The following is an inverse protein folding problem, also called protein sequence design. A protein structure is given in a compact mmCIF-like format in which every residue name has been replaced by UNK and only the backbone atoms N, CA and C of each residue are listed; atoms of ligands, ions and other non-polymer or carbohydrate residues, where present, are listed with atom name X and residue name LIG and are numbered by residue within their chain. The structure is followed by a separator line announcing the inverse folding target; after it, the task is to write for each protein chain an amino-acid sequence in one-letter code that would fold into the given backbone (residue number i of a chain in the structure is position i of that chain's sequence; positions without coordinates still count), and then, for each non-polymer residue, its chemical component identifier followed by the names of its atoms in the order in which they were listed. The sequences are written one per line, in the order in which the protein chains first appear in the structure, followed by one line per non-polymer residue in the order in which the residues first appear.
data_IF_415347173224
#
_entry.id   IF_415347173224
#
_cell.length_a   1.000
_cell.length_b   1.000
_cell.length_c   1.000
_cell.angle_alpha   90.00
_cell.angle_beta   90.00
_cell.angle_gamma   90.00
#
_symmetry.space_group_name_H-M   'P 1'
#
loop_
_entity.id
_entity.type
_entity.pdbx_description
1 polymer ?
#
# COMPACT_ATOMS: atom_id res chain seq x y z
N UNK A 1 28.33 14.37 -20.85
CA UNK A 1 27.25 13.23 -20.20
C UNK A 1 27.17 13.44 -18.54
N UNK A 2 25.85 14.51 -18.50
CA UNK A 2 25.44 14.33 -17.57
C UNK A 2 25.25 13.30 -16.36
N UNK A 3 26.08 13.03 -15.59
CA UNK A 3 25.88 12.02 -14.69
C UNK A 3 24.25 12.14 -13.95
N UNK A 4 23.37 11.35 -14.41
CA UNK A 4 21.89 10.77 -14.37
C UNK A 4 21.79 10.65 -13.07
N UNK A 5 21.66 11.49 -12.08
CA UNK A 5 21.19 11.02 -10.37
C UNK A 5 20.64 9.77 -10.44
N UNK A 6 21.04 8.77 -10.03
CA UNK A 6 20.31 7.45 -10.07
C UNK A 6 19.07 8.23 -8.47
N UNK A 7 18.20 7.87 -9.03
CA UNK A 7 16.59 8.54 -8.01
C UNK A 7 16.96 7.26 -6.92
N UNK A 8 16.60 7.71 -5.82
CA UNK A 8 16.76 6.57 -4.80
C UNK A 8 15.70 6.90 -3.80
N UNK A 9 15.72 5.54 -3.40
CA UNK A 9 14.28 4.90 -2.27
C UNK A 9 14.61 5.05 -0.89
N UNK A 10 14.12 5.50 -0.12
CA UNK A 10 14.75 5.32 1.14
C UNK A 10 13.91 4.00 1.71
N UNK A 11 14.25 2.90 2.62
CA UNK A 11 13.70 2.38 3.37
C UNK A 11 12.52 3.18 4.52
N UNK A 12 11.30 2.66 4.03
CA UNK A 12 10.26 3.81 4.59
C UNK A 12 9.73 2.89 6.24
N UNK A 13 10.33 1.60 6.77
CA UNK A 13 10.05 0.98 7.91
C UNK A 13 11.38 1.45 8.70
N UNK A 14 10.79 1.51 10.34
CA UNK A 14 12.36 1.62 11.41
C UNK A 14 12.67 0.76 11.18
N UNK A 15 14.07 0.43 11.74
CA UNK A 15 14.80 -0.84 11.74
C UNK A 15 15.52 -1.34 10.45
N UNK A 16 16.20 -2.08 10.80
CA UNK A 16 16.71 -2.57 9.40
C UNK A 16 15.63 -3.32 8.16
N UNK A 17 16.31 -3.19 7.33
CA UNK A 17 15.43 -4.03 5.93
C UNK A 17 14.85 -5.05 6.28
N UNK A 18 13.78 -5.56 6.58
CA UNK A 18 12.94 -6.96 6.59
C UNK A 18 11.98 -7.35 5.46
N UNK A 19 11.75 -8.40 4.94
CA UNK A 19 11.03 -8.84 4.19
C UNK A 19 9.55 -8.32 4.43
N UNK A 20 9.13 -7.55 3.39
CA UNK A 20 7.03 -7.02 3.88
C UNK A 20 6.22 -8.58 3.59
N UNK A 21 5.35 -8.74 4.49
CA UNK A 21 4.45 -9.82 4.74
C UNK A 21 3.49 -9.85 3.48
N UNK A 22 3.14 -10.58 2.46
CA UNK A 22 2.09 -10.46 1.54
C UNK A 22 0.49 -11.20 2.36
N UNK A 23 -0.59 -10.49 2.23
CA UNK A 23 -1.86 -11.61 2.81
C UNK A 23 -2.37 -12.74 1.72
N UNK A 24 -2.11 -12.55 0.22
CA UNK A 24 -1.93 -13.52 -1.12
C UNK A 24 -0.61 -13.21 -1.93
N UNK A 25 -0.96 -13.56 -3.28
CA UNK A 25 0.37 -13.00 -4.07
C UNK A 25 0.21 -11.55 -4.92
N UNK A 26 -0.66 -10.79 -4.73
CA UNK A 26 -0.25 -9.73 -5.03
C UNK A 26 -0.77 -8.58 -4.04
N UNK A 27 -1.42 -8.82 -2.92
CA UNK A 27 -1.74 -8.38 -1.87
C UNK A 27 -0.72 -8.17 -0.44
N UNK A 28 -0.13 -6.81 -0.07
CA UNK A 28 0.42 -6.53 1.16
C UNK A 28 -0.54 -6.76 2.40
N UNK A 29 0.58 -7.06 3.45
CA UNK A 29 -0.32 -7.12 4.48
C UNK A 29 -0.73 -5.93 5.15
N UNK A 30 -1.97 -5.72 5.48
CA UNK A 30 -2.67 -4.57 5.88
C UNK A 30 -2.06 -3.48 6.93
N UNK A 31 -0.95 -4.81 7.89
CA UNK A 31 0.08 -3.90 9.11
C UNK A 31 1.23 -3.19 8.02
N UNK A 32 1.80 -3.50 7.08
CA UNK A 32 2.14 -2.87 5.87
C UNK A 32 1.99 -1.47 6.22
N UNK A 33 0.31 -1.41 5.70
CA UNK A 33 -0.44 0.20 5.57
C UNK A 33 -0.54 0.87 6.86
N UNK A 34 -0.23 0.68 7.69
CA UNK A 34 -0.86 0.81 8.84
C UNK A 34 0.30 1.39 9.52
N UNK A 35 1.90 1.00 9.70
CA UNK A 35 2.97 1.10 9.47
C UNK A 35 3.51 2.69 8.75
N UNK A 36 3.48 2.59 7.65
CA UNK A 36 3.48 3.29 6.52
C UNK A 36 3.01 5.04 7.23
N UNK A 37 1.44 4.67 7.77
CA UNK A 37 0.50 5.49 7.93
C UNK A 37 1.05 6.43 9.33
N UNK A 38 2.12 5.85 10.21
CA UNK A 38 2.55 6.42 11.44
C UNK A 38 1.82 5.76 12.06
N UNK A 39 0.57 5.00 12.06
CA UNK A 39 -0.10 4.37 13.11
C UNK A 39 -0.16 2.68 12.98
N UNK A 40 0.82 2.04 13.82
CA UNK A 40 1.37 0.32 13.42
C UNK A 40 0.08 0.50 14.48
N UNK A 41 -0.52 -1.23 13.91
CA UNK A 41 -1.61 -1.62 14.65
C UNK A 41 -1.40 -2.01 16.32
N UNK A 42 -0.52 -2.21 16.91
CA UNK A 42 -0.56 -2.13 18.18
C UNK A 42 -0.62 -0.71 18.68
N UNK A 43 -0.88 0.17 18.16
CA UNK A 43 -0.43 1.83 18.67
C UNK A 43 -1.95 2.10 18.58
N UNK A 44 -3.19 1.30 17.83
CA UNK A 44 -4.28 1.28 17.44
C UNK A 44 -5.03 0.35 18.44
N UNK A 45 -4.61 -0.78 19.04
CA UNK A 45 -4.79 -1.19 19.73
C UNK A 45 -4.64 -0.65 20.93
N UNK A 46 -3.34 -0.26 21.35
CA UNK A 46 -2.98 0.87 22.39
C UNK A 46 -4.28 1.64 22.60
N UNK A 47 -4.56 2.37 21.80
CA UNK A 47 -5.71 3.34 22.20
C UNK A 47 -6.56 2.89 22.62
N UNK A 48 -7.08 1.80 22.75
CA UNK A 48 -9.04 1.21 22.48
C UNK A 48 -8.02 0.50 23.67
N UNK A 49 -7.46 0.41 24.44
CA UNK A 49 -6.81 -0.08 25.74
C UNK A 49 -6.74 -1.89 25.85
N UNK A 50 -6.59 -2.71 24.43
CA UNK A 50 -6.80 -3.56 23.56
C UNK A 50 -5.74 -3.97 23.33
N UNK A 51 -3.97 -3.79 23.93
CA UNK A 51 -3.14 -3.88 23.48
C UNK A 51 -2.68 -5.49 24.27
N UNK A 52 -3.05 -5.47 25.28
CA UNK A 52 -2.63 -6.96 25.85
C UNK A 52 -3.01 -7.93 25.30
N UNK A 53 -5.01 -7.53 24.60
CA UNK A 53 -5.31 -9.01 23.90
C UNK A 53 -4.80 -9.23 22.75
N UNK A 54 -4.23 -7.91 21.81
CA UNK A 54 -3.77 -8.09 21.02
C UNK A 54 -2.57 -8.94 20.35
N UNK A 55 -1.88 -8.27 21.96
CA UNK A 55 -0.22 -9.16 22.17
C UNK A 55 -0.79 -10.53 22.32
N UNK A 56 -1.61 -10.82 23.15
CA UNK A 56 -2.60 -12.27 23.38
C UNK A 56 -2.51 -13.12 21.94
N UNK A 57 -3.09 -12.41 21.17
CA UNK A 57 -4.08 -13.02 20.21
C UNK A 57 -2.64 -13.02 18.55
N UNK A 58 -1.61 -12.56 18.88
CA UNK A 58 -0.52 -12.51 17.80
C UNK A 58 0.69 -13.61 18.29
N UNK A 59 0.45 -14.15 19.61
CA UNK A 59 1.19 -15.33 20.05
C UNK A 59 0.18 -16.20 20.32
N UNK A 60 -0.69 -16.29 20.22
CA UNK A 60 -1.79 -17.68 19.72
C UNK A 60 -1.78 -17.86 18.49
N UNK A 61 -1.75 -16.62 17.62
CA UNK A 61 -1.14 -17.48 15.82
C UNK A 61 -0.25 -18.08 15.76
N UNK A 62 1.09 -17.81 16.64
CA UNK A 62 2.25 -18.62 15.99
C UNK A 62 2.42 -19.54 17.24
N UNK A 63 1.35 -19.86 17.63
CA UNK A 63 1.54 -21.29 18.98
C UNK A 63 1.74 -22.73 18.79
N UNK A 64 2.17 -23.18 18.86
CA UNK A 64 2.29 -24.69 18.53
C UNK A 64 2.07 -25.39 19.92
N UNK A 65 1.68 -24.92 20.74
CA UNK A 65 0.91 -25.41 22.16
C UNK A 65 -0.47 -26.19 21.91
N UNK A 66 -0.28 -27.14 22.91
CA UNK A 66 -2.07 -28.17 22.82
C UNK A 66 -3.03 -27.11 23.29
N UNK A 67 -4.07 -27.27 22.89
CA UNK A 67 -5.55 -27.01 23.24
C UNK A 67 -5.31 -24.83 22.98
N UNK A 68 -4.65 -24.89 21.60
CA UNK A 68 -4.64 -23.71 21.10
C UNK A 68 -6.11 -23.23 20.48
N UNK A 69 -6.82 -24.00 20.60
CA UNK A 69 -8.44 -23.91 19.86
C UNK A 69 -9.36 -23.52 20.71
N UNK A 70 -8.98 -23.83 22.03
CA UNK A 70 -9.87 -23.61 23.54
C UNK A 70 -9.25 -22.09 23.64
N UNK A 71 -7.79 -21.99 23.64
CA UNK A 71 -6.98 -20.72 23.69
C UNK A 71 -7.55 -19.72 22.84
N UNK A 72 -7.61 -19.59 21.75
CA UNK A 72 -8.09 -18.76 20.21
C UNK A 72 -9.86 -18.63 20.99
N UNK A 73 -10.57 -19.77 21.56
CA UNK A 73 -12.01 -18.96 21.76
C UNK A 73 -11.79 -18.29 22.80
N UNK A 74 -11.27 -18.51 23.72
CA UNK A 74 -11.43 -17.65 25.54
C UNK A 74 -10.99 -16.36 24.87
N UNK A 75 -9.97 -16.47 24.17
CA UNK A 75 -9.11 -14.81 23.34
C UNK A 75 -10.10 -14.21 22.80
N UNK A 76 -11.25 -14.89 21.75
CA UNK A 76 -12.18 -14.45 21.01
C UNK A 76 -13.72 -13.45 21.96
N UNK A 77 -13.99 -15.02 23.49
CA UNK A 77 -15.02 -14.25 24.34
C UNK A 77 -14.83 -12.93 24.79
N UNK A 78 -13.36 -12.56 25.21
CA UNK A 78 -12.96 -11.59 26.19
C UNK A 78 -13.15 -10.36 25.11
N UNK A 79 -13.53 -10.34 23.90
CA UNK A 79 -13.46 -9.74 23.17
C UNK A 79 -14.80 -9.34 22.72
N UNK A 80 -15.64 -10.19 22.30
CA UNK A 80 -16.90 -10.27 22.30
C UNK A 80 -17.36 -9.72 23.02
N UNK A 81 -16.98 -10.03 24.82
CA UNK A 81 -17.80 -9.29 25.90
C UNK A 81 -17.97 -7.98 26.01
N UNK A 82 -16.21 -7.35 25.38
CA UNK A 82 -15.65 -5.84 25.50
C UNK A 82 -15.97 -5.18 24.79
N UNK A 83 -16.86 -5.22 23.56
CA UNK A 83 -16.83 -4.68 22.32
C UNK A 83 -17.97 -5.23 21.24
N UNK A 84 -19.24 -5.64 22.04
CA UNK A 84 -20.29 -6.00 20.80
C UNK A 84 -20.66 -4.92 19.60
N UNK A 85 -20.31 -3.69 19.69
CA UNK A 85 -20.17 -3.30 18.51
C UNK A 85 -19.21 -4.07 17.20
N UNK A 86 -18.48 -4.90 17.58
CA UNK A 86 -17.49 -5.89 16.68
C UNK A 86 -18.85 -7.27 16.33
N UNK A 87 -20.10 -7.33 16.78
CA UNK A 87 -20.88 -8.69 16.59
C UNK A 87 -20.61 -9.05 15.60
N UNK A 88 -20.74 -8.73 14.45
CA UNK A 88 -20.62 -9.50 13.04
C UNK A 88 -19.49 -10.27 12.53
N UNK A 89 -18.29 -9.58 12.86
CA UNK A 89 -17.07 -11.02 12.76
C UNK A 89 -17.03 -11.63 13.68
N UNK A 90 -17.51 -11.24 15.26
CA UNK A 90 -17.16 -12.11 16.31
C UNK A 90 -18.10 -13.28 16.31
N UNK A 91 -19.34 -13.10 15.72
CA UNK A 91 -20.09 -13.95 15.73
C UNK A 91 -20.00 -15.28 14.41
N UNK A 92 -19.47 -14.83 13.18
CA UNK A 92 -19.33 -15.88 12.22
C UNK A 92 -18.27 -17.00 12.83
N UNK A 93 -16.87 -16.01 13.93
CA UNK A 93 -16.22 -16.47 14.81
C UNK A 93 -16.47 -17.69 15.41
N UNK A 94 -17.51 -17.17 16.25
CA UNK A 94 -18.17 -18.05 17.14
C UNK A 94 -18.96 -19.38 16.75
N UNK A 95 -19.50 -18.72 15.56
CA UNK A 95 -20.32 -19.79 15.27
C UNK A 95 -19.66 -20.91 14.33
N UNK A 96 -18.48 -20.38 13.58
CA UNK A 96 -17.41 -21.41 12.94
C UNK A 96 -17.13 -22.51 14.20
N UNK A 97 -16.50 -21.81 15.31
CA UNK A 97 -15.88 -22.48 16.82
C UNK A 97 -16.80 -23.70 17.20
N UNK A 98 -18.35 -23.28 17.16
CA UNK A 98 -19.08 -24.38 17.15
C UNK A 98 -19.59 -25.51 16.15
N UNK A 99 -18.61 -25.31 15.14
CA UNK A 99 -18.41 -26.09 14.74
C UNK A 99 -19.90 -25.81 13.03
N UNK A 100 -20.20 -24.57 12.86
CA UNK A 100 -21.07 -24.39 12.17
C UNK A 100 -20.35 -24.06 10.53
N UNK A 101 -20.83 -25.19 9.58
CA UNK A 101 -19.88 -25.51 8.31
C UNK A 101 -20.04 -23.96 7.62
N UNK A 102 -21.37 -23.36 7.25
CA UNK A 102 -21.49 -21.83 6.76
C UNK A 102 -20.52 -20.87 7.34
N UNK A 103 -20.12 -21.11 8.73
CA UNK A 103 -19.94 -19.90 9.05
C UNK A 103 -18.23 -20.35 9.03
N UNK A 104 -17.91 -21.33 9.12
CA UNK A 104 -16.35 -21.61 8.70
C UNK A 104 -16.02 -21.47 7.13
N UNK A 105 -17.09 -21.74 6.50
CA UNK A 105 -17.11 -21.36 4.55
C UNK A 105 -16.91 -20.01 4.85
N UNK A 106 -17.47 -19.34 5.19
CA UNK A 106 -17.59 -17.63 5.22
C UNK A 106 -16.05 -16.99 5.85
N UNK A 107 -15.59 -17.53 6.92
CA UNK A 107 -14.82 -17.27 7.62
C UNK A 107 -13.25 -17.74 6.34
N UNK A 108 -13.22 -18.86 5.93
CA UNK A 108 -12.24 -19.44 4.74
C UNK A 108 -12.54 -17.99 3.90
N UNK A 109 -13.22 -17.55 3.08
CA UNK A 109 -13.61 -16.61 1.90
C UNK A 109 -13.18 -15.06 2.41
N UNK A 110 -12.66 -14.94 3.74
CA UNK A 110 -12.56 -13.53 4.29
C UNK A 110 -11.21 -13.49 3.74
N UNK A 111 -11.01 -12.26 3.60
CA UNK A 111 -10.05 -11.49 3.25
C UNK A 111 -9.16 -10.57 4.67
N UNK A 112 -8.14 -10.50 4.82
CA UNK A 112 -7.60 -9.57 6.06
C UNK A 112 -7.97 -8.09 5.97
N UNK A 113 -8.18 -7.82 5.20
CA UNK A 113 -8.64 -6.74 4.63
C UNK A 113 -10.32 -6.55 5.07
N UNK A 114 -10.81 -7.53 4.91
CA UNK A 114 -12.46 -7.47 5.06
C UNK A 114 -12.75 -7.76 6.44
N UNK A 115 -11.53 -8.85 7.06
CA UNK A 115 -12.05 -9.09 8.33
C UNK A 115 -11.16 -7.53 9.36
N UNK A 116 -10.44 -7.12 9.06
CA UNK A 116 -10.08 -5.81 9.99
C UNK A 116 -10.81 -4.26 9.62
N UNK A 117 -11.39 -4.44 8.23
CA UNK A 117 -12.71 -3.72 8.27
C UNK A 117 -14.22 -3.93 9.01
N UNK A 118 -14.70 -5.06 8.41
CA UNK A 118 -15.41 -5.67 9.35
C UNK A 118 -15.20 -5.62 11.61
N UNK A 119 -14.16 -5.68 11.51
CA UNK A 119 -13.36 -5.22 12.95
C UNK A 119 -13.43 -3.88 13.62
N UNK A 120 -13.72 -3.18 12.55
CA UNK A 120 -13.51 -1.25 12.84
C UNK A 120 -15.24 -1.28 12.83
N UNK A 121 -16.10 -2.17 12.61
CA UNK A 121 -17.69 -2.13 12.21
C UNK A 121 -18.23 -1.85 10.98
N UNK A 122 -17.25 -1.62 10.57
CA UNK A 122 -17.19 -0.75 8.80
C UNK A 122 -17.85 -2.19 7.81
N UNK A 123 -18.97 -2.00 7.65
CA UNK A 123 -19.80 -2.78 5.95
C UNK A 123 -19.43 -2.23 4.77
N UNK A 124 -19.91 -3.23 3.62
CA UNK A 124 -19.21 -2.44 2.60
C UNK A 124 -19.81 -1.13 1.65
N UNK A 125 -20.69 -1.05 2.62
CA UNK A 125 -21.60 0.33 2.24
C UNK A 125 -20.68 1.62 2.63
N UNK A 126 -19.88 1.25 3.47
CA UNK A 126 -19.28 2.54 4.23
C UNK A 126 -17.92 2.46 4.16
N UNK A 127 -17.51 1.20 3.31
CA UNK A 127 -15.66 1.90 3.05
C UNK A 127 -15.85 2.96 1.86
N UNK A 128 -14.73 3.66 2.49
CA UNK A 128 -13.81 4.26 1.06
C UNK A 128 -13.49 3.66 0.04
N UNK A 129 -13.69 4.37 -1.24
CA UNK A 129 -13.20 3.83 -2.89
C UNK A 129 -11.78 2.95 -2.54
N UNK A 130 -10.65 3.59 -1.88
CA UNK A 130 -9.07 2.81 -1.60
C UNK A 130 -9.74 1.49 -0.68
N UNK A 131 -10.52 1.47 0.54
CA UNK A 131 -10.61 0.54 1.26
C UNK A 131 -11.44 -1.00 0.45
N UNK A 132 -12.22 -0.70 -0.35
CA UNK A 132 -13.25 -1.34 -1.05
C UNK A 132 -12.60 -1.90 -2.34
N UNK A 133 -11.65 -1.29 -2.89
CA UNK A 133 -10.29 -1.55 -3.86
C UNK A 133 -9.50 -2.81 -3.13
N UNK A 134 -8.93 -2.47 -2.28
CA UNK A 134 -8.13 -3.96 -1.66
C UNK A 134 -9.04 -4.79 -1.08
N UNK A 135 -10.15 -4.57 -1.01
CA UNK A 135 -11.21 -5.96 -0.60
C UNK A 135 -11.01 -6.65 -1.64
N UNK A 136 -11.73 -5.70 -3.00
CA UNK A 136 -11.80 -6.63 -4.16
C UNK A 136 -11.10 -7.02 -4.56
N UNK A 137 -9.69 -6.57 -4.75
CA UNK A 137 -8.39 -7.09 -4.75
C UNK A 137 -7.99 -8.40 -3.95
N UNK A 138 -8.45 -8.30 -2.81
CA UNK A 138 -7.77 -9.34 -1.89
C UNK A 138 -8.77 -10.71 -2.02
N UNK A 139 -10.28 -10.81 -2.53
CA UNK A 139 -10.74 -11.78 -2.62
C UNK A 139 -10.07 -12.31 -3.74
N UNK A 140 -9.94 -11.38 -4.73
CA UNK A 140 -9.62 -11.84 -6.21
C UNK A 140 -8.19 -12.64 -5.86
N UNK A 141 -7.50 -12.22 -5.08
CA UNK A 141 -6.22 -12.68 -4.85
C UNK A 141 -6.23 -13.88 -4.07
N UNK A 142 -7.31 -13.99 -3.05
CA UNK A 142 -7.11 -15.46 -1.87
C UNK A 142 -7.71 -16.46 -2.96
N UNK A 143 -8.38 -16.27 -4.05
CA UNK A 143 -9.10 -17.12 -5.13
C UNK A 143 -7.96 -17.58 -6.06
N UNK A 144 -7.23 -16.30 -6.17
CA UNK A 144 -5.53 -16.61 -7.18
C UNK A 144 -4.73 -18.01 -6.54
N UNK A 145 -4.69 -17.73 -5.11
CA UNK A 145 -3.44 -18.21 -4.46
C UNK A 145 -4.34 -20.03 -4.24
N UNK A 146 -5.64 -20.42 -3.63
CA UNK A 146 -6.20 -20.96 -3.67
C UNK A 146 -5.92 -21.55 -5.32
N UNK A 147 -6.20 -21.54 -6.44
CA UNK A 147 -5.70 -22.28 -7.93
C UNK A 147 -4.01 -22.69 -7.76
N UNK A 148 -3.36 -21.38 -7.35
CA UNK A 148 -2.27 -21.63 -7.62
C UNK A 148 -1.03 -22.55 -6.66
N UNK A 149 -2.26 -22.84 -5.58
CA UNK A 149 -1.74 -24.01 -4.61
C UNK A 149 -2.33 -25.26 -5.06
N UNK A 150 -2.98 -25.50 -6.00
CA UNK A 150 -3.80 -26.74 -6.52
C UNK A 150 -2.83 -26.97 -7.91
N UNK A 151 -1.79 -26.07 -8.03
CA UNK A 151 -0.95 -26.21 -9.45
C UNK A 151 -1.97 -25.50 -10.64
N UNK A 152 -3.33 -25.46 -10.08
CA UNK A 152 -4.32 -24.66 -11.54
C UNK A 152 -3.49 -23.50 -12.09
N UNK A 153 -2.72 -23.49 -13.15
CA UNK A 153 -1.74 -22.36 -13.45
C UNK A 153 -2.91 -21.27 -14.50
N UNK A 154 -3.46 -22.41 -15.61
CA UNK A 154 -4.58 -22.05 -16.68
C UNK A 154 -5.77 -21.61 -15.88
N UNK A 155 -6.09 -21.98 -14.63
CA UNK A 155 -7.38 -21.54 -14.35
C UNK A 155 -6.61 -20.02 -13.50
N UNK A 156 -5.79 -20.07 -12.68
CA UNK A 156 -5.11 -18.62 -12.36
C UNK A 156 -5.80 -17.63 -13.56
N UNK A 157 -5.27 -18.21 -14.69
CA UNK A 157 -4.74 -16.68 -15.58
C UNK A 157 -6.32 -16.43 -16.25
N UNK A 158 -7.38 -17.87 -16.37
CA UNK A 158 -8.54 -17.46 -16.37
C UNK A 158 -9.41 -16.35 -16.22
N UNK A 159 -9.07 -17.05 -14.25
CA UNK A 159 -9.74 -16.05 -13.01
C UNK A 159 -8.97 -14.41 -12.90
N UNK A 160 -7.46 -14.03 -13.38
CA UNK A 160 -6.98 -13.01 -13.14
C UNK A 160 -7.84 -12.08 -14.76
N UNK A 161 -7.81 -12.91 -15.88
CA UNK A 161 -8.36 -12.51 -17.16
C UNK A 161 -9.93 -11.85 -17.15
N UNK A 162 -10.30 -12.23 -16.59
CA UNK A 162 -11.91 -12.35 -16.20
C UNK A 162 -11.77 -11.46 -14.87
N UNK A 163 -10.94 -11.17 -14.47
CA UNK A 163 -11.55 -10.16 -13.08
C UNK A 163 -11.20 -8.64 -13.38
N UNK A 164 -12.60 -7.64 -13.01
CA UNK A 164 -12.44 -6.96 -13.35
C UNK A 164 -11.16 -5.50 -13.19
N UNK A 165 -10.44 -5.92 -11.94
CA UNK A 165 -9.17 -5.35 -11.82
C UNK A 165 -7.89 -5.86 -12.18
N UNK A 166 -8.26 -7.36 -11.82
CA UNK A 166 -6.73 -8.02 -12.43
C UNK A 166 -6.20 -8.31 -13.38
N UNK A 167 -7.00 -8.08 -14.85
CA UNK A 167 -6.86 -7.91 -15.87
C UNK A 167 -6.39 -7.08 -16.32
N UNK A 168 -5.78 -5.96 -15.67
CA UNK A 168 -5.16 -4.95 -15.89
C UNK A 168 -3.65 -5.06 -15.13
N UNK A 169 -3.70 -5.78 -14.58
CA UNK A 169 -2.22 -6.13 -14.08
C UNK A 169 -1.50 -7.30 -15.58
N UNK A 170 -2.44 -7.99 -16.57
CA UNK A 170 -1.48 -8.59 -17.00
C UNK A 170 -1.74 -7.81 -18.54
N UNK A 171 -0.53 -8.31 -18.82
CA UNK A 171 0.51 -7.55 -20.07
C UNK A 171 0.99 -8.88 -20.62
N UNK A 172 1.26 -8.69 -22.18
CA UNK A 172 1.22 -9.95 -22.73
C UNK A 172 2.75 -11.13 -22.63
N UNK A 173 3.22 -10.02 -21.88
CA UNK A 173 5.34 -11.15 -21.37
C UNK A 173 4.14 -11.63 -20.04
N UNK A 174 3.46 -11.14 -19.06
CA UNK A 174 3.27 -11.59 -18.19
C UNK A 174 1.68 -12.90 -18.58
N UNK A 175 1.09 -12.95 -19.60
CA UNK A 175 -0.27 -13.50 -19.68
C UNK A 175 0.99 -15.24 -20.37
N UNK A 176 1.80 -14.75 -21.27
CA UNK A 176 3.23 -15.82 -21.27
C UNK A 176 3.60 -16.96 -20.32
N UNK A 177 3.86 -15.92 -19.30
CA UNK A 177 4.66 -16.45 -18.17
C UNK A 177 3.83 -17.39 -17.53
N UNK A 178 2.79 -16.65 -17.26
CA UNK A 178 1.59 -17.79 -16.67
C UNK A 178 1.62 -18.94 -17.11
N UNK A 179 1.05 -18.39 -18.17
CA UNK A 179 0.80 -20.12 -19.31
C UNK A 179 2.24 -20.96 -19.50
N UNK A 180 3.42 -20.51 -19.33
CA UNK A 180 4.36 -21.30 -19.53
C UNK A 180 5.25 -22.25 -17.93
N UNK A 181 4.81 -21.59 -16.95
CA UNK A 181 5.14 -22.04 -16.18
C UNK A 181 4.74 -23.19 -15.47
N UNK A 182 5.58 -24.27 -14.91
CA UNK A 182 5.15 -25.55 -13.93
C UNK A 182 4.67 -25.30 -12.86
N UNK A 183 5.33 -24.11 -12.18
CA UNK A 183 4.95 -24.07 -10.56
C UNK A 183 5.37 -22.31 -10.01
N UNK A 184 4.56 -22.29 -9.36
CA UNK A 184 3.96 -21.03 -8.39
C UNK A 184 5.66 -20.46 -8.44
N UNK A 185 6.24 -21.07 -7.90
CA UNK A 185 7.64 -20.41 -7.50
C UNK A 185 8.60 -19.74 -8.41
N UNK A 186 8.23 -19.93 -9.55
CA UNK A 186 8.67 -19.51 -11.13
C UNK A 186 8.17 -18.42 -11.15
N UNK A 187 7.37 -18.24 -10.79
CA UNK A 187 6.08 -16.17 -10.71
C UNK A 187 6.35 -15.54 -9.57
N UNK A 188 6.78 -16.13 -8.52
CA UNK A 188 7.16 -15.03 -7.47
C UNK A 188 7.60 -13.34 -8.27
N UNK A 189 8.39 -13.72 -8.55
CA UNK A 189 9.05 -12.15 -8.94
C UNK A 189 7.87 -11.10 -9.88
N UNK A 190 7.06 -12.10 -11.09
CA UNK A 190 6.19 -11.68 -11.42
C UNK A 190 5.06 -11.08 -10.53
N UNK A 191 4.40 -11.85 -9.82
CA UNK A 191 3.52 -11.59 -8.58
C UNK A 191 4.38 -10.46 -7.41
N UNK A 192 5.19 -10.36 -7.28
CA UNK A 192 6.04 -9.14 -6.91
C UNK A 192 5.85 -7.94 -7.40
N UNK A 193 5.53 -8.29 -8.90
CA UNK A 193 5.88 -6.88 -9.82
C UNK A 193 4.31 -6.29 -10.16
N UNK A 194 3.47 -7.30 -9.75
CA UNK A 194 2.10 -7.09 -10.06
C UNK A 194 1.56 -6.63 -8.90
N UNK A 195 1.96 -6.98 -7.47
CA UNK A 195 1.78 -6.26 -6.25
C UNK A 195 2.12 -4.85 -6.04
N UNK A 196 3.24 -4.27 -6.46
CA UNK A 196 3.63 -3.34 -7.07
C UNK A 196 2.78 -2.34 -7.26
N UNK A 197 1.56 -2.97 -8.59
CA UNK A 197 1.39 -2.22 -9.58
C UNK A 197 -0.45 -2.24 -8.36
N UNK A 198 -0.51 -3.36 -8.34
CA UNK A 198 -1.82 -3.06 -7.20
C UNK A 198 -1.88 -1.96 -6.32
N UNK A 199 -0.69 -1.97 -5.55
CA UNK A 199 -0.58 -1.19 -4.76
C UNK A 199 -0.17 0.65 -4.97
N UNK A 200 0.34 0.89 -6.20
CA UNK A 200 -0.06 1.56 -7.17
C UNK A 200 -1.23 2.20 -7.35
N UNK A 201 -2.35 1.27 -7.61
CA UNK A 201 -3.92 1.12 -8.00
C UNK A 201 -4.48 1.76 -6.74
N UNK A 202 -4.23 1.04 -5.30
CA UNK A 202 -4.58 1.51 -4.31
C UNK A 202 -4.13 3.04 -4.02
N UNK A 203 -3.04 3.43 -4.01
CA UNK A 203 -2.82 4.72 -4.03
C UNK A 203 -3.68 5.77 -4.64
N UNK A 204 -4.00 5.53 -6.01
CA UNK A 204 -4.52 6.03 -7.12
C UNK A 204 -6.50 6.35 -6.45
N UNK A 205 -6.93 4.85 -5.98
CA UNK A 205 -7.92 5.07 -5.67
C UNK A 205 -8.36 6.04 -4.12
N UNK A 206 -7.21 5.99 -3.48
CA UNK A 206 -7.38 6.90 -2.48
C UNK A 206 -7.40 8.55 -3.17
N UNK A 207 -6.62 9.14 -3.77
CA UNK A 207 -6.27 10.40 -4.48
C UNK A 207 -7.51 10.71 -5.24
N UNK A 208 -8.05 9.95 -5.99
CA UNK A 208 -9.74 10.36 -6.64
C UNK A 208 -10.49 10.80 -5.67
N UNK A 209 -10.39 9.66 -4.54
CA UNK A 209 -11.38 9.72 -3.03
C UNK A 209 -11.27 11.40 -2.44
N UNK A 210 -10.06 11.58 -2.17
CA UNK A 210 -9.48 12.81 -1.64
C UNK A 210 -9.47 14.08 -2.86
N UNK A 211 -8.75 13.77 -3.33
CA UNK A 211 -9.13 14.87 -4.71
C UNK A 211 -10.45 15.43 -5.12
N UNK A 212 -11.36 14.39 -5.04
CA UNK A 212 -13.42 14.62 -5.20
C UNK A 212 -13.81 15.68 -4.15
N UNK A 213 -13.01 14.86 -2.59
CA UNK A 213 -13.24 16.30 -1.58
C UNK A 213 -12.90 17.52 -1.89
N UNK A 214 -11.62 17.94 -2.42
CA UNK A 214 -11.06 19.22 -2.25
C UNK A 214 -11.23 19.63 -3.64
N UNK A 215 -11.97 19.10 -4.53
CA UNK A 215 -12.35 20.19 -6.33
C UNK A 215 -10.80 20.01 -6.84
N UNK A 216 -9.94 19.13 -6.99
CA UNK A 216 -8.53 18.94 -7.34
C UNK A 216 -8.55 17.71 -8.80
N UNK A 217 -8.24 17.76 -9.20
CA UNK A 217 -7.59 16.51 -10.39
C UNK A 217 -6.91 15.28 -9.46
N UNK A 218 -5.52 15.39 -9.03
CA UNK A 218 -4.79 15.01 -7.82
C UNK A 218 -4.70 15.59 -6.95
N UNK A 219 -4.41 15.13 -5.89
CA UNK A 219 -3.33 15.60 -4.50
C UNK A 219 -2.10 14.49 -4.71
N UNK A 220 -2.30 13.55 -5.05
CA UNK A 220 -0.71 13.02 -4.56
C UNK A 220 0.65 12.70 -5.90
N UNK A 221 0.02 13.53 -7.49
CA UNK A 221 0.47 13.17 -8.52
C UNK A 221 2.56 13.80 -8.33
N UNK A 222 2.21 15.12 -7.55
CA UNK A 222 3.44 16.16 -7.21
C UNK A 222 4.26 15.27 -6.56
N UNK A 223 3.94 13.68 -5.90
CA UNK A 223 5.04 12.83 -4.83
C UNK A 223 5.61 12.57 -5.60
N UNK A 224 5.23 12.14 -7.33
CA UNK A 224 5.49 10.76 -8.17
C UNK A 224 6.61 11.62 -8.59
N UNK A 225 8.16 10.43 -8.57
CA UNK A 225 9.29 10.62 -9.58
C UNK A 225 8.61 10.59 -10.64
N UNK A 226 9.29 11.24 -11.50
CA UNK A 226 8.91 11.78 -13.18
C UNK A 226 10.29 11.99 -13.78
N UNK A 227 10.40 12.05 -15.34
CA UNK A 227 11.15 12.43 -16.08
C UNK A 227 11.34 13.62 -16.48
N UNK A 228 10.42 14.67 -15.76
CA UNK A 228 10.00 15.93 -15.60
C UNK A 228 11.18 16.47 -13.98
N UNK A 229 11.32 15.49 -13.53
CA UNK A 229 12.04 16.23 -12.11
C UNK A 229 12.67 14.72 -12.30
N UNK A 230 13.92 14.97 -12.91
CA UNK A 230 15.20 13.34 -12.69
C UNK A 230 15.84 13.63 -11.30
N UNK A 231 15.46 12.66 -10.50
CA UNK A 231 16.85 12.60 -9.46
C UNK A 231 16.07 12.78 -8.33
N UNK A 232 14.61 13.44 -8.48
CA UNK A 232 14.11 14.00 -7.09
C UNK A 232 13.42 12.31 -6.84
N UNK A 233 13.30 12.15 -5.27
CA UNK A 233 12.59 11.48 -4.51
C UNK A 233 10.93 11.66 -3.97
N UNK A 234 10.18 10.83 -3.80
CA UNK A 234 9.39 11.23 -2.35
C UNK A 234 9.34 12.28 -1.67
N UNK A 235 10.51 11.98 -1.16
CA UNK A 235 10.89 13.06 0.09
C UNK A 235 10.84 14.59 -0.07
N UNK A 236 11.73 14.79 -1.15
CA UNK A 236 12.24 15.95 -1.77
C UNK A 236 11.16 16.50 -2.20
N UNK A 237 9.84 16.14 -3.20
CA UNK A 237 8.87 16.27 -3.84
C UNK A 237 8.02 16.49 -2.82
N UNK A 238 7.90 15.74 -1.27
CA UNK A 238 6.67 15.79 -0.65
C UNK A 238 7.26 17.48 0.51
N UNK A 239 8.51 18.04 0.23
CA UNK A 239 9.32 19.15 0.77
C UNK A 239 8.87 20.31 0.20
N UNK A 240 8.77 19.77 -1.21
CA UNK A 240 8.46 21.47 -2.49
C UNK A 240 6.97 21.57 -2.12
N UNK A 241 6.12 20.11 -1.79
CA UNK A 241 4.54 20.71 -1.67
C UNK A 241 4.22 20.96 -0.14
N UNK A 242 5.28 20.95 0.89
CA UNK A 242 5.68 21.61 2.01
C UNK A 242 5.51 23.16 1.92
N UNK A 243 6.57 23.57 1.46
CA UNK A 243 7.31 24.68 1.12
C UNK A 243 5.86 25.59 0.26
N UNK A 244 5.07 25.17 -0.75
CA UNK A 244 4.28 25.56 -1.10
C UNK A 244 2.98 25.91 -0.30
N UNK A 245 3.06 24.71 0.20
CA UNK A 245 1.45 24.99 1.26
C UNK A 245 1.43 26.31 2.19
N UNK A 246 2.83 26.16 2.79
CA UNK A 246 3.26 27.30 4.01
C UNK A 246 3.59 28.33 3.42
N UNK A 247 3.86 28.63 1.88
CA UNK A 247 4.25 29.71 1.24
C UNK A 247 5.75 30.47 1.67
N UNK A 248 6.06 29.23 1.69
CA UNK A 248 8.01 29.73 2.28
C UNK A 248 9.02 29.41 1.08
N UNK A 249 9.99 30.55 1.07
CA UNK A 249 10.54 29.97 -0.20
C UNK A 249 11.88 28.99 0.31
N UNK A 250 12.12 28.66 1.57
CA UNK A 250 13.19 27.48 1.91
C UNK A 250 13.33 26.85 2.95
N UNK A 251 14.34 26.08 3.26
CA UNK A 251 14.30 25.27 4.46
C UNK A 251 14.18 26.48 5.83
N UNK A 252 15.24 27.31 5.24
CA UNK A 252 15.90 28.49 6.00
C UNK A 252 14.61 29.64 6.99
N UNK A 253 13.51 29.63 5.97
CA UNK A 253 11.95 30.63 6.33
C UNK A 253 11.56 29.30 7.01
N UNK A 254 11.02 28.50 6.77
CA UNK A 254 10.58 27.36 7.97
C UNK A 254 11.10 27.20 9.17
N UNK A 255 12.74 26.92 9.28
CA UNK A 255 13.53 26.73 10.54
C UNK A 255 13.47 28.53 10.92
N UNK A 256 13.28 29.66 10.65
CA UNK A 256 13.48 30.42 11.37
C UNK A 256 11.94 31.24 11.95
N UNK A 257 10.73 30.23 11.54
CA UNK A 257 9.73 30.57 12.20
C UNK A 257 9.12 30.11 13.77
N UNK A 258 9.94 28.32 13.82
CA UNK A 258 10.11 27.56 14.26
C UNK A 258 10.60 28.03 15.94
N UNK A 259 10.05 28.19 16.60
CA UNK A 259 10.14 28.14 18.65
C UNK A 259 11.60 27.00 18.59
N UNK A 260 12.58 27.91 19.18
CA UNK A 260 13.43 27.02 19.42
C UNK A 260 13.44 25.51 20.51
N UNK A 261 12.09 26.12 21.03
CA UNK A 261 11.44 25.03 22.15
C UNK A 261 10.91 24.11 21.89
N UNK A 262 10.58 24.32 20.47
CA UNK A 262 9.91 23.28 19.36
C UNK A 262 10.16 21.52 19.29
N UNK A 263 11.58 21.27 19.63
CA UNK A 263 12.49 20.26 19.29
C UNK A 263 12.57 20.42 18.27
N UNK A 264 12.93 21.03 17.29
CA UNK A 264 13.35 21.63 15.73
C UNK A 264 14.56 22.61 16.14
N UNK A 265 16.05 20.99 16.11
CA UNK A 265 16.68 21.74 16.90
C UNK A 265 17.83 22.16 15.93
N UNK A 266 17.66 21.84 14.45
CA UNK A 266 18.85 21.66 13.51
C UNK A 266 17.98 22.14 12.45
N UNK A 267 18.31 22.88 11.28
CA UNK A 267 17.99 23.56 9.97
C UNK A 267 18.51 22.16 9.12
N UNK A 268 19.57 21.49 9.65
CA UNK A 268 20.06 20.33 8.53
C UNK A 268 18.49 18.89 8.76
N UNK A 269 18.22 19.18 9.36
CA UNK A 269 16.42 18.27 9.51
C UNK A 269 15.79 18.28 8.05
N UNK A 270 15.23 19.99 7.77
CA UNK A 270 14.80 20.59 6.67
C UNK A 270 15.80 20.03 5.39
N UNK A 271 16.93 20.30 5.24
CA UNK A 271 18.01 20.35 4.34
C UNK A 271 17.93 19.00 3.94
N UNK A 272 17.97 17.81 4.68
CA UNK A 272 17.98 16.60 4.68
C UNK A 272 16.55 15.83 4.26
N UNK A 273 15.26 16.70 4.25
CA UNK A 273 14.06 16.71 3.53
C UNK A 273 13.90 17.36 2.14
N UNK A 274 14.50 18.32 2.12
CA UNK A 274 14.54 19.35 0.94
C UNK A 274 15.31 18.18 0.05
N UNK A 275 16.74 17.73 0.53
CA UNK A 275 17.49 16.50 -0.36
C UNK A 275 17.13 15.00 -0.96
N UNK A 276 16.33 15.07 -0.04
CA UNK A 276 15.35 13.84 -0.14
C UNK A 276 16.53 12.61 1.09
N UNK A 277 17.23 12.96 1.29
CA UNK A 277 18.21 11.70 2.32
C UNK A 277 17.71 11.26 3.60
N UNK A 278 16.74 11.89 3.83
CA UNK A 278 15.99 11.75 5.37
C UNK A 278 14.55 11.90 5.60
N UNK A 279 13.71 10.91 5.63
CA UNK A 279 11.94 10.33 5.51
C UNK A 279 11.33 11.89 6.82
N UNK A 280 10.84 12.61 6.35
CA UNK A 280 9.73 12.91 6.94
C UNK A 280 9.13 12.25 8.38
N UNK A 281 9.01 12.80 9.61
CA UNK A 281 8.43 12.39 10.29
C UNK A 281 6.92 13.12 11.19
N UNK A 282 6.01 12.40 11.56
CA UNK A 282 4.40 13.29 11.67
C UNK A 282 5.00 14.10 13.28
N UNK A 283 5.66 13.83 14.11
CA UNK A 283 6.13 14.89 15.09
C UNK A 283 6.53 16.40 14.20
N UNK A 284 7.41 16.26 13.78
CA UNK A 284 8.15 17.18 13.16
C UNK A 284 7.23 18.07 12.48
N UNK A 285 6.77 17.52 11.44
CA UNK A 285 5.56 17.98 10.65
C UNK A 285 4.94 18.82 11.37
N UNK A 286 4.00 18.02 12.62
CA UNK A 286 2.88 18.97 13.37
C UNK A 286 3.23 20.27 13.87
N UNK A 287 4.66 20.03 14.33
CA UNK A 287 5.24 21.38 14.63
C UNK A 287 5.42 22.35 13.77
N UNK A 288 5.74 21.85 12.37
CA UNK A 288 6.01 22.96 11.24
C UNK A 288 4.39 23.58 11.21
N UNK A 289 3.57 22.56 11.24
CA UNK A 289 1.99 23.05 10.63
C UNK A 289 1.18 23.71 11.77
N UNK A 290 1.79 23.97 12.86
CA UNK A 290 1.40 24.50 13.96
C UNK A 290 1.82 25.99 14.19
N UNK A 291 3.39 25.84 13.74
CA UNK A 291 3.44 27.45 13.93
C UNK A 291 2.87 28.08 12.45
N UNK A 292 2.54 27.84 11.38
CA UNK A 292 1.77 28.07 10.72
C UNK A 292 0.16 28.13 10.98
N UNK A 293 -0.34 27.39 11.64
CA UNK A 293 -1.67 27.69 11.82
C UNK A 293 -2.32 27.13 11.16
N UNK A 294 -1.73 25.40 10.86
CA UNK A 294 -2.37 24.67 9.98
C UNK A 294 -2.38 23.36 10.46
N UNK A 295 -2.19 23.15 11.49
CA UNK A 295 -2.44 22.33 12.26
C UNK A 295 -4.02 21.10 12.46
N UNK A 296 -4.25 20.53 11.52
CA UNK A 296 -5.86 20.44 11.75
C UNK A 296 -5.98 18.67 11.95
N UNK A 297 -6.53 18.08 11.97
CA UNK A 297 -6.77 16.89 11.96
C UNK A 297 -6.84 16.19 10.16
N UNK A 298 -7.56 16.92 9.61
CA UNK A 298 -7.49 16.74 8.36
C UNK A 298 -6.84 17.13 7.05
N UNK A 299 -5.47 17.86 7.61
CA UNK A 299 -4.52 18.50 6.98
C UNK A 299 -4.25 17.27 6.01
N UNK A 300 -4.09 17.95 4.48
CA UNK A 300 -3.86 17.21 3.25
C UNK A 300 -2.56 16.51 3.67
N UNK A 301 -1.33 17.65 4.46
CA UNK A 301 0.19 17.06 4.15
C UNK A 301 0.43 16.09 4.85
N UNK A 302 -0.58 15.38 6.06
CA UNK A 302 0.04 14.52 6.87
C UNK A 302 -0.37 13.19 6.15
N UNK A 303 -1.36 12.93 5.06
CA UNK A 303 -1.97 11.83 4.06
C UNK A 303 -0.92 11.91 2.99
N UNK A 304 -0.62 13.40 2.84
CA UNK A 304 0.33 13.09 1.80
C UNK A 304 2.09 12.57 2.48
N UNK A 305 2.06 12.89 3.41
CA UNK A 305 3.68 11.96 4.22
C UNK A 305 3.50 10.50 4.32
N UNK A 306 1.89 10.28 4.75
CA UNK A 306 1.67 8.49 4.33
C UNK A 306 1.89 8.03 2.98
N UNK A 307 1.18 9.13 2.11
CA UNK A 307 1.93 8.29 0.67
C UNK A 307 3.18 8.48 0.11
N UNK A 308 3.43 9.24 0.66
CA UNK A 308 5.06 9.84 -0.07
C UNK A 308 6.07 8.66 0.35
N UNK A 309 5.59 8.40 1.70
CA UNK A 309 6.57 6.74 2.36
C UNK A 309 6.01 5.67 1.93
N UNK A 310 4.58 5.35 1.15
CA UNK A 310 4.25 4.27 0.05
C UNK A 310 4.82 4.10 -1.17
N UNK A 311 5.58 5.39 -1.73
CA UNK A 311 5.81 5.43 -2.85
C UNK A 311 7.61 4.97 -2.84
N UNK A 312 7.69 5.54 -1.51
CA UNK A 312 9.30 5.05 -1.72
C UNK A 312 9.43 3.89 -0.80
N UNK A 313 8.44 2.89 -0.36
CA UNK A 313 8.04 1.42 -0.37
C UNK A 313 7.94 0.72 -1.21
N UNK A 314 7.38 1.16 -2.57
CA UNK A 314 7.30 0.38 -3.89
C UNK A 314 8.43 0.79 -4.52
N UNK A 315 9.38 1.60 -4.43
CA UNK A 315 10.14 2.30 -5.60
C UNK A 315 11.45 1.24 -4.20
N UNK A 316 11.45 1.26 -3.18
CA UNK A 316 12.75 0.61 -2.29
C UNK A 316 12.90 -0.87 -2.41
N UNK A 317 11.53 -1.71 -2.78
CA UNK A 317 11.05 -2.72 -3.14
C UNK A 317 11.80 -3.26 -4.29
N UNK A 318 11.03 -2.51 -5.50
CA UNK A 318 11.53 -2.31 -7.31
C UNK A 318 12.91 -2.36 -7.58
N UNK A 319 13.68 -1.79 -6.50
CA UNK A 319 14.86 -1.59 -6.28
C UNK A 319 15.91 -2.38 -5.95
N UNK A 320 15.40 -3.25 -4.59
CA UNK A 320 16.11 -4.60 -4.31
C UNK A 320 15.98 -5.86 -5.49
N UNK A 321 14.49 -5.85 -5.78
CA UNK A 321 14.59 -6.83 -7.35
C UNK A 321 15.18 -6.54 -8.15
N UNK A 322 15.40 -5.11 -8.40
CA UNK A 322 16.48 -5.02 -9.60
C UNK A 322 17.58 -5.20 -9.58
N UNK A 323 18.48 -5.16 -7.93
CA UNK A 323 19.71 -5.07 -8.00
C UNK A 323 19.83 -7.16 -7.66
N UNK A 324 19.07 -7.76 -7.09
CA UNK A 324 18.74 -9.13 -7.60
C UNK A 324 18.79 -10.04 -8.57
N UNK A 325 17.92 -9.57 -9.29
CA UNK A 325 17.80 -9.36 -10.69
C UNK A 325 19.46 -9.33 -11.24
N UNK A 326 20.10 -8.32 -10.88
CA UNK A 326 21.33 -7.90 -12.04
C UNK A 326 22.30 -8.73 -11.16
N UNK A 327 22.28 -8.91 -10.00
CA UNK A 327 23.26 -9.79 -9.14
C UNK A 327 23.23 -11.19 -9.39
N UNK A 328 21.92 -11.98 -10.17
CA UNK A 328 22.20 -12.91 -9.98
C UNK A 328 22.86 -13.67 -11.43
N UNK A 329 23.45 -15.20 -11.49
CA UNK A 329 23.88 -15.72 -11.98
C UNK A 329 22.68 -16.56 -12.95
N UNK A 330 21.39 -16.22 -12.96
CA UNK A 330 20.01 -16.93 -13.43
C UNK A 330 19.39 -15.62 -13.52
N UNK A 331 19.62 -14.31 -14.01
CA UNK A 331 18.57 -13.51 -14.39
C UNK A 331 17.12 -13.63 -14.81
N UNK A 332 17.12 -14.92 -15.82
CA UNK A 332 15.97 -15.11 -16.11
C UNK A 332 14.59 -16.10 -15.24
N UNK A 333 15.44 -16.28 -13.77
CA UNK A 333 14.47 -16.49 -12.75
C UNK A 333 13.76 -15.10 -12.46
N UNK A 334 14.27 -14.12 -12.56
CA UNK A 334 13.74 -12.92 -11.63
C UNK A 334 12.81 -11.99 -12.57
N UNK A 335 12.51 -12.76 -13.99
CA UNK A 335 11.75 -11.70 -15.33
C UNK A 335 10.37 -11.74 -14.22
N UNK A 336 10.02 -10.46 -14.51
CA UNK A 336 10.55 -9.44 -15.35
C UNK A 336 11.45 -8.46 -15.23
N UNK A 337 12.17 -8.35 -13.82
CA UNK A 337 13.07 -7.33 -13.32
C UNK A 337 14.90 -8.01 -14.55
N UNK A 338 15.53 -7.07 -14.56
CA UNK A 338 15.53 -5.32 -13.77
C UNK A 338 14.44 -4.33 -14.85
N UNK A 339 13.58 -5.02 -15.61
CA UNK A 339 12.25 -3.74 -15.73
C UNK A 339 11.26 -3.74 -15.15
N UNK A 340 10.68 -2.82 -14.62
CA UNK A 340 9.59 -2.57 -13.82
C UNK A 340 7.97 -3.39 -14.85
N UNK A 341 6.96 -3.51 -13.64
CA UNK A 341 5.81 -3.68 -14.28
C UNK A 341 5.77 -3.41 -15.71
N UNK A 342 5.27 -4.44 -16.96
CA UNK A 342 4.69 -3.50 -18.32
C UNK A 342 6.16 -3.18 -19.04
N UNK A 343 7.21 -3.57 -18.53
CA UNK A 343 8.48 -3.89 -19.21
C UNK A 343 9.30 -2.30 -19.04
N UNK A 344 8.70 -1.17 -18.30
CA UNK A 344 9.67 0.12 -17.97
C UNK A 344 10.59 0.02 -17.96
N UNK A 345 11.74 0.73 -18.28
CA UNK A 345 12.74 0.75 -18.09
C UNK A 345 13.25 1.57 -16.55
N UNK A 346 12.45 2.00 -16.00
CA UNK A 346 12.70 2.94 -14.46
C UNK A 346 11.74 2.76 -14.06
N UNK A 347 11.28 3.32 -12.58
CA UNK A 347 10.29 3.47 -12.01
C UNK A 347 9.77 4.82 -12.42
N UNK A 348 10.51 6.05 -12.71
CA UNK A 348 9.85 7.04 -13.01
C UNK A 348 8.95 6.63 -14.49
N UNK A 349 9.23 6.27 -15.44
CA UNK A 349 8.51 5.79 -16.41
C UNK A 349 7.50 4.91 -16.57
N UNK A 350 7.44 3.80 -15.51
CA UNK A 350 6.31 2.98 -15.11
C UNK A 350 5.20 4.02 -14.14
N UNK A 351 5.59 4.82 -13.31
CA UNK A 351 5.02 5.20 -11.95
C UNK A 351 4.08 6.51 -12.87
N UNK A 352 4.77 7.18 -13.86
CA UNK A 352 3.99 8.36 -15.18
C UNK A 352 3.42 7.73 -15.96
N UNK A 353 3.25 6.05 -16.34
CA UNK A 353 2.29 5.47 -16.78
C UNK A 353 1.03 5.01 -16.35
N UNK A 354 1.29 3.90 -14.98
CA UNK A 354 0.61 3.65 -14.72
C UNK A 354 -0.28 4.39 -13.45
N UNK A 355 0.27 5.15 -12.47
CA UNK A 355 -0.59 5.90 -12.01
C UNK A 355 -1.47 6.94 -12.67
N UNK A 356 -1.34 7.41 -13.89
CA UNK A 356 -2.66 7.73 -14.48
C UNK A 356 -3.47 6.95 -14.97
N UNK A 357 -3.11 5.65 -15.27
CA UNK A 357 -3.94 4.74 -15.81
C UNK A 357 -4.72 4.28 -15.00
N UNK A 358 -4.26 4.29 -13.56
CA UNK A 358 -5.58 3.61 -12.16
C UNK A 358 -6.28 5.03 -11.85
N UNK A 359 -5.62 6.47 -11.87
CA UNK A 359 -6.89 7.25 -11.57
C UNK A 359 -7.31 7.34 -12.50
N UNK A 360 -7.51 7.31 -13.67
CA UNK A 360 -8.98 6.94 -14.33
C UNK A 360 -9.78 6.26 -14.65
N UNK A 361 -8.81 4.78 -14.31
CA UNK A 361 -9.66 3.78 -13.76
C UNK A 361 -11.22 4.06 -12.43
N UNK A 362 -10.22 4.46 -11.51
CA UNK A 362 -10.96 5.14 -10.38
C UNK A 362 -11.80 5.87 -10.73
N UNK A 363 -11.82 7.10 -11.44
CA UNK A 363 -12.84 8.82 -11.60
C UNK A 363 -13.66 7.25 -12.76
N UNK A 364 -13.39 6.38 -13.72
CA UNK A 364 -14.65 6.33 -14.36
C UNK A 364 -15.48 4.94 -14.09
N UNK A 365 -14.76 4.17 -12.31
CA UNK A 365 -15.86 4.02 -11.81
C UNK A 365 -16.72 4.27 -10.90
N UNK A 366 -16.15 5.35 -10.62
CA UNK A 366 -16.97 6.13 -9.47
C UNK A 366 -17.90 7.11 -10.11
N UNK A 367 -18.40 7.08 -11.20
CA UNK A 367 -19.04 8.25 -12.05
C UNK A 367 -18.88 9.46 -12.53
N UNK A 368 -17.05 10.08 -12.38
CA UNK A 368 -16.60 11.28 -12.48
C UNK A 368 -16.78 10.89 -14.02
N UNK A 369 -17.82 11.87 -15.01
CA UNK A 369 -17.54 11.96 -16.34
C UNK A 369 -16.21 12.66 -16.78
N UNK A 370 -15.29 12.91 -16.36
CA UNK A 370 -14.21 13.29 -16.76
C UNK A 370 -13.02 11.70 -16.70
N UNK A 371 -13.50 10.96 -17.34
CA UNK A 371 -12.52 9.82 -18.29
C UNK A 371 -12.27 10.30 -19.23
N UNK A 372 -10.82 10.48 -19.32
CA UNK A 372 -10.36 11.31 -20.23
C UNK A 372 -9.93 9.99 -21.26
N UNK A 373 -10.81 10.63 -22.72
CA UNK A 373 -11.14 9.40 -23.81
C UNK A 373 -9.54 9.36 -24.79
N UNK A 374 -8.62 10.11 -24.38
CA UNK A 374 -7.05 10.08 -24.58
C UNK A 374 -5.98 9.22 -24.20
N UNK A 375 -6.34 7.86 -23.56
CA UNK A 375 -5.88 6.91 -23.26
C UNK A 375 -6.59 5.62 -24.16
N UNK A 376 -6.74 5.70 -24.72
CA UNK A 376 -7.14 4.88 -25.21
C UNK A 376 -5.56 4.04 -26.29
N UNK A 377 -4.89 2.90 -25.56
CA UNK A 377 -4.02 2.55 -27.30
C UNK A 377 -4.59 2.90 -28.69
N UNK A 378 -3.81 2.98 -29.38
CA UNK A 378 -4.33 3.22 -30.84
C UNK A 378 -3.60 2.10 -31.39
N UNK A 379 -4.63 0.77 -31.42
CA UNK A 379 -4.67 0.06 -32.84
C UNK A 379 -5.18 0.81 -33.80
N UNK A 380 -4.15 1.55 -34.89
CA UNK A 380 -4.88 1.68 -36.10
C UNK A 380 -3.23 1.28 -37.14
N UNK A 381 -3.69 0.83 -37.65
CA UNK A 381 -2.28 -0.25 -39.02
C UNK A 381 -2.11 -1.79 -38.85
#
# INVERSE_FOLDING_TARGET
MAVSSTLTFLNPFEGPPVPLKLAGVLTFDPEVHFKLSGTPLPAIFAREGLLSWYRRGVRLMTSTAPNRERRAQMWMDELAARSPEYSDYLSDLQLASGGESHALARLGQMTVFEAINRARGLQRADLKPHQGYLEDVGAADLALVRRLETGDMAGALAHMAAHPILRHLLWPGAEDAIRKASHVNELLPLFGAMALDVHLGWMAAWDVDRARELGRSSCLEKLLPSAHRPGRNPTSLFFDELKRRLGASGATEIFNRIPAESGLDDISTLDRWSNGTRLPDVETLKVILGEYGLDQPDELLYAQLGCSRHIHMLGHCAQRLQARARESARPQLFWPWPAYPFEFPDFESWASNRYPFWLNFHRSRNGDGTADRSILPGCEG
#
